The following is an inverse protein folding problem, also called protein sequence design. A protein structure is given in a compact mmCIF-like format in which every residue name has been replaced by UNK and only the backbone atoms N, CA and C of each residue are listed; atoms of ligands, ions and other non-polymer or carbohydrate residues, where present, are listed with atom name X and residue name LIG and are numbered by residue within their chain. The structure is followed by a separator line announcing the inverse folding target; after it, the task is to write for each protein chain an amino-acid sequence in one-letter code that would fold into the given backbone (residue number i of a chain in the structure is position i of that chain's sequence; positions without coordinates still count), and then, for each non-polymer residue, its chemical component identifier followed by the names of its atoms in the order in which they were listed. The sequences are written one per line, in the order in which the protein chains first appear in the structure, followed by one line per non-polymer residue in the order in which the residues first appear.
data_IF_327985927006
#
_entry.id   IF_327985927006
#
_cell.length_a   1.000
_cell.length_b   1.000
_cell.length_c   1.000
_cell.angle_alpha   90.00
_cell.angle_beta   90.00
_cell.angle_gamma   90.00
#
_symmetry.space_group_name_H-M   'P 1'
#
loop_
_entity.id
_entity.type
_entity.pdbx_description
1 polymer ?
#
# COMPACT_ATOMS: atom_id res chain seq x y z
N UNK A 1 -7.23 19.65 8.47
CA UNK A 1 -8.29 19.09 8.03
C UNK A 1 -8.04 17.90 8.43
N UNK A 2 -9.21 17.10 9.39
CA UNK A 2 -9.52 15.72 9.78
C UNK A 2 -10.14 14.57 8.64
N UNK A 3 -9.52 13.96 7.95
CA UNK A 3 -10.27 12.23 6.90
C UNK A 3 -10.78 11.61 7.88
N UNK A 4 -12.04 11.33 8.38
CA UNK A 4 -12.62 10.25 8.62
C UNK A 4 -12.73 9.21 7.42
N UNK A 5 -13.15 8.12 7.86
CA UNK A 5 -12.78 6.90 7.23
C UNK A 5 -14.11 6.16 7.81
N UNK A 6 -15.08 5.46 6.75
CA UNK A 6 -16.33 4.58 6.71
C UNK A 6 -15.68 3.12 6.33
N UNK A 7 -16.37 2.20 6.64
CA UNK A 7 -16.57 0.82 6.34
C UNK A 7 -16.99 1.22 4.66
N UNK A 8 -16.12 0.64 3.78
CA UNK A 8 -16.61 0.29 2.62
C UNK A 8 -17.53 -1.11 2.04
N UNK A 9 -18.34 -1.55 1.51
CA UNK A 9 -19.23 -2.21 0.65
C UNK A 9 -19.40 -1.49 -0.55
N UNK A 10 -19.23 -2.62 -1.66
CA UNK A 10 -18.35 -3.88 -1.69
C UNK A 10 -16.98 -3.38 -1.21
N UNK A 11 -16.19 -4.18 -1.07
CA UNK A 11 -14.04 -4.20 -0.89
C UNK A 11 -13.65 -3.81 -2.10
N UNK A 12 -12.71 -3.09 -2.64
CA UNK A 12 -11.80 -3.13 -3.62
C UNK A 12 -10.85 -4.61 -3.71
N UNK A 13 -10.87 -4.60 -4.50
CA UNK A 13 -9.94 -5.60 -5.13
C UNK A 13 -8.52 -5.50 -4.36
N UNK A 14 -7.67 -6.47 -3.65
CA UNK A 14 -6.65 -5.75 -3.47
C UNK A 14 -5.31 -6.65 -4.29
N UNK A 15 -4.65 -5.06 -4.84
CA UNK A 15 -3.29 -5.11 -5.54
C UNK A 15 -2.08 -5.19 -5.00
N UNK A 16 -2.30 -4.62 -3.39
CA UNK A 16 -1.13 -4.08 -2.90
C UNK A 16 -1.34 -4.29 -1.19
N UNK A 17 -0.42 -4.66 -0.57
CA UNK A 17 -0.66 -4.60 1.07
C UNK A 17 0.77 -3.88 1.77
N UNK A 18 0.44 -3.05 2.22
CA UNK A 18 1.26 -1.93 3.25
C UNK A 18 1.49 -2.48 4.40
N UNK A 19 2.47 -1.96 5.21
CA UNK A 19 2.93 -2.60 6.28
C UNK A 19 4.32 -1.97 6.81
N UNK A 20 4.78 -3.21 7.95
CA UNK A 20 6.04 -1.97 8.70
C UNK A 20 7.20 -3.36 8.78
N UNK A 21 7.97 -3.00 9.68
CA UNK A 21 9.34 -4.34 9.90
C UNK A 21 8.43 -6.03 9.54
N UNK A 22 7.61 -6.35 9.58
CA UNK A 22 7.14 -7.52 9.27
C UNK A 22 6.80 -7.49 7.98
N UNK A 23 6.33 -6.63 7.53
CA UNK A 23 6.50 -7.10 5.78
C UNK A 23 7.34 -6.83 5.38
N UNK A 24 8.34 -5.97 6.02
CA UNK A 24 9.57 -6.31 4.98
C UNK A 24 10.56 -7.34 5.22
N UNK A 25 10.00 -8.17 6.17
CA UNK A 25 11.02 -9.49 6.96
C UNK A 25 10.26 -10.56 5.95
N UNK A 26 9.00 -10.41 5.47
CA UNK A 26 8.06 -11.43 5.01
C UNK A 26 8.86 -11.23 3.41
N UNK A 27 8.94 -10.13 2.63
CA UNK A 27 9.53 -9.93 1.83
C UNK A 27 10.61 -9.75 1.54
N UNK A 28 11.31 -9.80 2.18
CA UNK A 28 13.10 -10.49 2.14
C UNK A 28 12.85 -11.81 2.11
N UNK A 29 12.14 -12.82 3.05
CA UNK A 29 12.26 -14.47 2.45
C UNK A 29 11.22 -14.74 1.47
N UNK A 30 10.18 -13.64 1.19
CA UNK A 30 10.05 -14.00 -0.56
C UNK A 30 11.09 -14.11 -1.35
N UNK A 31 11.84 -13.11 -1.64
CA UNK A 31 13.56 -12.76 -2.01
C UNK A 31 14.23 -14.27 -2.49
N UNK A 32 14.41 -14.46 -1.15
CA UNK A 32 15.23 -15.46 -0.69
C UNK A 32 14.86 -17.05 -1.59
N UNK A 33 13.48 -17.24 -1.05
CA UNK A 33 12.95 -18.05 -1.83
C UNK A 33 12.38 -18.24 -3.67
N UNK A 34 13.32 -16.69 -3.86
CA UNK A 34 13.54 -16.90 -5.82
C UNK A 34 12.20 -16.32 -6.25
N UNK A 35 11.23 -15.74 -4.88
CA UNK A 35 9.78 -15.85 -5.85
C UNK A 35 10.22 -13.81 -6.00
N UNK A 36 10.22 -13.29 -7.33
CA UNK A 36 9.78 -12.27 -8.03
C UNK A 36 8.95 -11.20 -7.51
N UNK A 37 9.23 -10.08 -6.63
CA UNK A 37 8.46 -9.01 -5.73
C UNK A 37 8.75 -8.10 -6.41
N UNK A 38 7.55 -6.65 -6.47
CA UNK A 38 7.62 -5.18 -6.64
C UNK A 38 7.28 -4.63 -5.54
N UNK A 39 8.50 -3.84 -4.89
CA UNK A 39 8.04 -3.70 -3.30
C UNK A 39 8.94 -2.25 -3.66
N UNK A 40 8.25 -1.22 -2.53
CA UNK A 40 8.86 0.34 -2.38
C UNK A 40 8.86 0.10 -0.87
N UNK A 41 10.16 0.62 -0.22
CA UNK A 41 10.50 0.89 1.45
C UNK A 41 11.02 2.46 1.40
N UNK A 42 10.18 3.01 2.23
CA UNK A 42 10.39 4.56 3.09
C UNK A 42 10.65 4.31 4.49
N UNK A 43 10.42 5.20 4.78
CA UNK A 43 10.83 5.44 6.48
C UNK A 43 9.28 4.75 7.26
N UNK A 44 10.28 3.92 7.89
CA UNK A 44 9.47 3.01 8.83
C UNK A 44 7.66 2.18 8.01
N UNK A 45 8.11 2.13 6.76
CA UNK A 45 7.15 1.13 5.88
C UNK A 45 7.68 0.55 4.84
N UNK A 46 6.91 -0.39 4.30
CA UNK A 46 6.94 -1.10 3.30
C UNK A 46 5.73 -1.27 2.55
N UNK A 47 5.43 -1.51 1.35
CA UNK A 47 4.56 -1.72 0.02
C UNK A 47 4.95 -2.32 -1.01
N UNK A 48 4.41 -3.87 -1.15
CA UNK A 48 4.37 -4.50 -1.69
C UNK A 48 3.15 -4.85 -3.40
N UNK A 49 3.55 -4.45 -4.27
CA UNK A 49 2.56 -4.76 -5.41
C UNK A 49 3.08 -6.00 -5.83
N UNK A 50 1.20 -6.98 -6.07
CA UNK A 50 1.02 -7.77 -6.75
C UNK A 50 0.14 -8.66 -6.91
N UNK A 51 -0.42 -9.53 -7.43
CA UNK A 51 -1.76 -10.62 -7.28
C UNK A 51 -1.27 -11.46 -5.99
N UNK A 52 0.02 -12.50 -6.02
CA UNK A 52 -0.01 -12.90 -4.34
C UNK A 52 0.49 -11.95 -3.48
N UNK A 53 -0.26 -11.45 -2.88
CA UNK A 53 0.16 -10.37 -1.68
C UNK A 53 0.55 -11.54 -0.22
N UNK A 54 1.35 -10.98 0.41
CA UNK A 54 2.03 -11.91 2.17
C UNK A 54 1.16 -11.20 2.60
N UNK A 55 1.18 -12.19 3.73
CA UNK A 55 0.14 -12.08 4.88
C UNK A 55 1.34 -11.38 5.66
N UNK A 56 1.34 -10.29 6.50
CA UNK A 56 2.22 -9.83 8.02
C UNK A 56 1.81 -9.32 8.91
N UNK A 57 1.94 -9.12 10.59
CA UNK A 57 1.39 -8.38 11.43
C UNK A 57 0.89 -7.20 10.94
N UNK A 58 0.13 -6.57 11.24
CA UNK A 58 -0.02 -5.30 10.43
C UNK A 58 -0.47 -4.83 9.24
N UNK A 59 -0.59 -5.58 8.26
CA UNK A 59 -0.50 -5.85 6.96
C UNK A 59 -1.92 -5.27 6.73
N UNK A 60 -2.02 -3.75 6.29
CA UNK A 60 -3.48 -3.39 5.03
C UNK A 60 -2.91 -3.35 4.19
N UNK A 61 -4.48 -4.18 3.27
CA UNK A 61 -4.62 -4.86 1.76
C UNK A 61 -4.76 -3.17 1.33
N UNK A 62 -4.81 -3.12 0.15
CA UNK A 62 -4.48 -1.68 -0.67
C UNK A 62 -5.64 -2.04 -2.30
N UNK A 63 -6.24 -1.33 -2.49
CA UNK A 63 -7.29 -1.61 -3.47
C UNK A 63 -7.00 0.03 -4.39
N UNK A 64 -6.26 0.09 -6.16
CA UNK A 64 -6.61 1.18 -6.73
C UNK A 64 -8.22 1.69 -6.79
N UNK A 65 -8.06 3.39 -6.29
CA UNK A 65 -9.09 3.95 -6.48
C UNK A 65 -8.58 5.43 -6.53
N UNK A 66 -8.92 6.01 -8.04
CA UNK A 66 -8.84 7.30 -8.47
C UNK A 66 -7.12 7.50 -8.46
N UNK A 67 -6.14 6.92 -9.13
CA UNK A 67 -4.97 6.66 -8.78
C UNK A 67 -4.18 6.94 -7.73
N UNK A 68 -4.64 6.27 -6.65
CA UNK A 68 -4.10 6.64 -5.42
C UNK A 68 -4.41 4.43 -4.93
N UNK A 69 -3.47 4.42 -4.05
CA UNK A 69 -3.54 3.28 -3.47
C UNK A 69 -4.36 3.27 -2.00
N UNK A 70 -5.65 2.69 -1.75
CA UNK A 70 -6.34 3.05 -0.36
C UNK A 70 -6.61 1.49 0.52
N UNK A 71 -6.98 1.58 1.21
CA UNK A 71 -7.46 0.35 1.95
C UNK A 71 -8.60 -0.50 1.39
N UNK A 72 -8.25 -2.02 1.60
CA UNK A 72 -9.14 -2.51 0.74
C UNK A 72 -11.07 -2.19 0.82
N UNK A 73 -10.77 -2.52 2.63
CA UNK A 73 -11.65 -2.33 3.30
C UNK A 73 -12.46 -0.68 3.99
N UNK A 74 -12.37 0.34 3.64
CA UNK A 74 -12.07 1.42 3.81
C UNK A 74 -12.29 2.52 2.72
N UNK A 75 -13.48 3.46 3.30
CA UNK A 75 -13.37 4.78 2.38
C UNK A 75 -12.82 5.88 3.06
N UNK A 76 -12.21 6.73 2.33
CA UNK A 76 -11.76 8.26 2.88
C UNK A 76 -13.03 9.45 2.93
N UNK A 77 -13.49 10.04 3.79
CA UNK A 77 -14.53 11.17 3.63
C UNK A 77 -14.06 11.95 2.20
N UNK A 78 -12.83 11.71 1.95
CA UNK A 78 -12.78 12.84 1.16
C UNK A 78 -12.42 12.08 -0.32
N UNK A 79 -12.79 12.09 -1.36
CA UNK A 79 -12.57 12.04 -2.98
C UNK A 79 -11.48 11.21 -2.88
N UNK A 80 -10.79 10.28 -3.50
CA UNK A 80 -9.59 9.81 -4.08
C UNK A 80 -8.58 10.72 -4.78
N UNK A 81 -9.77 11.19 -5.79
CA UNK A 81 -9.06 11.87 -7.01
C UNK A 81 -8.90 13.16 -6.13
N UNK A 82 -9.37 13.56 -5.17
CA UNK A 82 -9.19 15.03 -4.55
C UNK A 82 -7.59 15.02 -3.79
N UNK A 83 -7.75 13.58 -3.08
CA UNK A 83 -6.47 13.17 -2.49
C UNK A 83 -5.22 12.90 -3.22
N UNK A 84 -5.45 12.22 -4.31
CA UNK A 84 -4.39 12.16 -5.46
C UNK A 84 -4.26 13.62 -5.99
N UNK A 85 -4.96 14.63 -6.42
CA UNK A 85 -4.66 15.92 -6.65
C UNK A 85 -3.85 16.53 -5.39
N UNK A 86 -4.09 16.64 -4.04
CA UNK A 86 -3.51 17.71 -3.44
C UNK A 86 -2.37 16.58 -2.52
N UNK A 87 -1.85 15.50 -2.89
CA UNK A 87 -0.82 14.46 -2.45
C UNK A 87 -0.24 14.03 -4.31
N UNK A 88 0.35 15.43 -4.57
CA UNK A 88 0.86 14.26 -6.03
C UNK A 88 1.65 13.43 -6.12
N UNK A 89 2.37 13.02 -4.84
CA UNK A 89 3.86 11.86 -4.35
C UNK A 89 3.41 10.61 -4.11
N UNK A 90 2.04 10.75 -3.38
CA UNK A 90 1.40 9.85 -2.43
C UNK A 90 1.42 8.48 -3.59
N UNK A 91 1.84 7.50 -3.23
CA UNK A 91 1.51 6.22 -3.46
C UNK A 91 0.15 5.99 -2.60
N UNK A 92 -0.07 6.09 -1.45
CA UNK A 92 -1.06 5.30 -0.32
C UNK A 92 -1.77 6.26 0.28
N UNK A 93 -2.32 6.20 0.55
CA UNK A 93 -3.29 7.22 2.01
C UNK A 93 -4.24 5.99 2.69
N UNK A 94 -3.79 6.50 3.61
CA UNK A 94 -4.02 5.27 5.10
C UNK A 94 -4.68 5.98 6.25
N UNK A 95 -5.59 5.67 7.13
CA UNK A 95 -5.99 6.02 8.54
C UNK A 95 -4.48 6.46 8.88
N UNK A 96 -4.04 7.71 9.10
CA UNK A 96 -3.62 8.25 9.92
C UNK A 96 -2.05 8.52 9.46
N UNK A 97 -1.59 7.84 8.25
CA UNK A 97 -0.49 8.19 7.47
C UNK A 97 -0.98 8.15 5.62
N UNK A 98 0.64 8.71 5.03
CA UNK A 98 0.58 8.72 3.84
C UNK A 98 1.55 8.09 3.12
N UNK A 99 1.83 7.16 2.47
CA UNK A 99 2.90 6.86 1.72
C UNK A 99 3.62 7.84 0.92
N UNK A 100 4.64 8.08 0.54
CA UNK A 100 4.95 8.67 -0.49
C UNK A 100 6.20 8.45 -1.46
N UNK A 101 6.71 8.42 -2.10
CA UNK A 101 7.60 8.08 -3.55
C UNK A 101 7.28 7.28 -4.37
N UNK A 102 8.10 7.01 -5.20
CA UNK A 102 7.93 6.23 -6.64
C UNK A 102 7.25 4.69 -6.87
N UNK A 103 6.34 4.52 -7.94
CA UNK A 103 5.74 3.36 -7.68
C UNK A 103 6.63 2.04 -7.97
N UNK A 104 6.25 0.98 -7.44
CA UNK A 104 7.48 -0.43 -7.78
C UNK A 104 7.17 -0.19 -9.11
N UNK A 105 7.39 -0.31 -10.05
CA UNK A 105 7.41 -0.47 -11.34
C UNK A 105 7.94 -1.78 -11.92
N UNK A 106 9.47 -1.77 -11.25
CA UNK A 106 10.25 -3.06 -11.26
C UNK A 106 10.59 -3.90 -10.14
N UNK A 107 10.82 -5.34 -10.13
CA UNK A 107 11.18 -6.04 -9.40
C UNK A 107 12.18 -5.91 -8.25
N UNK A 108 11.51 -5.37 -7.04
CA UNK A 108 12.89 -4.98 -5.74
C UNK A 108 13.96 -6.22 -5.90
N UNK A 109 15.23 -5.62 -5.28
CA UNK A 109 16.03 -6.30 -5.14
C UNK A 109 16.50 -5.59 -3.95
N UNK A 110 15.92 -6.00 -1.98
CA UNK A 110 15.97 -6.01 -1.25
C UNK A 110 17.42 -6.31 -0.68
N UNK A 111 18.44 -5.39 0.11
CA UNK A 111 19.33 -5.81 0.98
C UNK A 111 18.99 -6.71 1.84
#
# INVERSE_FOLDING_TARGET
MNITWTRREPPLRPVAVAGTDSLYDAARKRLADGVAIRAAVGDGWTLILGDDLPWADGAVYLGWEDGLLVPTLLRPSVPSSFLKAALPDALAVLPGRVLTGAMPVRQAELA
#
